data_IF_955731339313
#
_entry.id   IF_955731339313
#
_cell.length_a   1.000
_cell.length_b   1.000
_cell.length_c   1.000
_cell.angle_alpha   90.00
_cell.angle_beta   90.00
_cell.angle_gamma   90.00
#
_symmetry.space_group_name_H-M   'P 1'
#
loop_
_entity.id
_entity.type
_entity.pdbx_description
1 polymer ?
#
# COMPACT_ATOMS: atom_id res chain seq x y z
N UNK A 1 -27.59 -1.73 27.78
CA UNK A 1 -26.51 -2.59 26.96
C UNK A 1 -26.78 -2.27 25.50
N UNK A 2 -25.84 -2.04 24.82
CA UNK A 2 -26.45 -1.75 23.02
C UNK A 2 -25.49 -2.74 22.48
N UNK A 3 -26.56 -3.51 22.31
CA UNK A 3 -25.90 -4.92 21.07
C UNK A 3 -25.09 -4.87 19.61
N UNK A 4 -24.18 -3.98 19.38
CA UNK A 4 -23.53 -4.27 18.18
C UNK A 4 -23.50 -5.63 17.62
N UNK A 5 -24.42 -6.04 16.48
CA UNK A 5 -24.38 -7.40 15.82
C UNK A 5 -23.80 -6.74 14.96
N UNK A 6 -22.29 -7.34 14.99
CA UNK A 6 -21.59 -7.52 13.63
C UNK A 6 -21.60 -8.31 13.43
N UNK A 7 -22.08 -8.42 11.71
CA UNK A 7 -22.53 -9.78 10.85
C UNK A 7 -21.16 -9.50 10.39
N UNK A 8 -20.17 -10.61 10.24
CA UNK A 8 -19.50 -11.30 9.19
C UNK A 8 -19.77 -11.70 8.97
N UNK A 9 -19.65 -11.76 7.12
CA UNK A 9 -19.99 -12.99 6.20
C UNK A 9 -18.92 -13.16 5.13
N UNK A 10 -18.30 -14.39 4.89
CA UNK A 10 -17.55 -14.86 4.08
C UNK A 10 -18.19 -14.79 3.04
N UNK A 11 -17.18 -14.70 1.44
CA UNK A 11 -17.97 -14.62 0.30
C UNK A 11 -18.23 -15.94 0.34
N UNK A 12 -19.24 -15.83 -0.73
CA UNK A 12 -19.12 -17.35 -1.95
C UNK A 12 -20.77 -16.47 -2.81
N UNK A 13 -20.30 -17.10 -4.12
CA UNK A 13 -21.09 -15.81 -5.53
C UNK A 13 -22.75 -16.61 -5.07
N UNK A 14 -23.46 -15.97 -4.62
CA UNK A 14 -24.68 -16.15 -4.63
C UNK A 14 -25.74 -14.38 -3.77
N UNK A 15 -26.43 -13.94 -4.79
CA UNK A 15 -27.15 -12.77 -4.58
C UNK A 15 -27.04 -12.36 -3.07
N UNK A 16 -26.86 -11.55 -2.14
CA UNK A 16 -26.90 -11.65 -0.91
C UNK A 16 -28.29 -10.39 -1.04
N UNK A 17 -29.47 -10.80 -0.29
CA UNK A 17 -30.41 -10.41 -0.32
C UNK A 17 -30.68 -9.96 0.79
N UNK A 18 -29.94 -8.68 1.57
CA UNK A 18 -30.22 -8.23 2.75
C UNK A 18 -31.80 -7.68 2.40
N UNK A 19 -32.72 -7.91 3.64
CA UNK A 19 -34.13 -7.20 3.52
C UNK A 19 -34.64 -5.79 2.77
N UNK A 20 -33.01 -4.90 2.93
CA UNK A 20 -33.16 -3.71 3.05
C UNK A 20 -32.16 -2.95 1.55
N UNK A 21 -31.16 -3.75 1.48
CA UNK A 21 -30.18 -3.19 0.56
C UNK A 21 -29.94 -5.06 -0.42
N UNK A 22 -30.18 -4.80 -2.13
CA UNK A 22 -29.37 -6.34 -2.84
C UNK A 22 -28.66 -5.75 -3.52
N UNK A 23 -27.37 -6.21 -3.67
CA UNK A 23 -26.67 -5.89 -4.62
C UNK A 23 -26.40 -7.20 -5.69
N UNK A 24 -26.89 -7.20 -6.90
CA UNK A 24 -26.83 -8.36 -7.90
C UNK A 24 -25.78 -7.67 -8.89
N UNK A 25 -24.88 -8.18 -8.77
CA UNK A 25 -23.86 -7.71 -10.10
C UNK A 25 -23.08 -6.43 -10.13
N UNK A 26 -23.55 -5.88 -10.90
CA UNK A 26 -23.13 -4.29 -10.86
C UNK A 26 -24.63 -3.29 -10.60
N UNK A 27 -25.43 -4.06 -10.25
CA UNK A 27 -26.61 -3.40 -9.95
C UNK A 27 -27.09 -3.14 -8.26
N UNK A 28 -27.25 -2.45 -7.59
CA UNK A 28 -27.83 -1.61 -6.41
C UNK A 28 -28.72 -1.45 -6.12
N UNK A 29 -29.96 -2.45 -5.56
CA UNK A 29 -31.10 -2.17 -5.32
C UNK A 29 -31.33 -1.34 -3.68
N UNK A 30 -32.43 -0.28 -3.32
CA UNK A 30 -32.11 0.09 -1.85
C UNK A 30 -33.45 -0.10 -2.11
N UNK A 31 -34.16 -0.90 -1.25
CA UNK A 31 -36.25 -0.47 -0.61
C UNK A 31 -36.49 0.24 0.35
N UNK A 32 -36.64 1.40 -0.11
CA UNK A 32 -36.69 2.89 0.91
C UNK A 32 -37.81 2.49 1.68
N UNK A 33 -38.94 1.57 1.65
CA UNK A 33 -39.58 1.42 2.49
C UNK A 33 -39.55 0.84 3.71
N UNK A 34 -38.43 -0.03 3.88
CA UNK A 34 -37.94 -0.58 5.14
C UNK A 34 -37.90 0.78 6.43
N UNK A 35 -38.21 -0.11 7.35
CA UNK A 35 -37.83 1.14 8.98
C UNK A 35 -36.52 1.16 9.34
N UNK A 36 -35.61 1.65 8.51
CA UNK A 36 -34.46 1.61 9.01
C UNK A 36 -33.72 2.49 9.14
N UNK A 37 -33.00 2.94 10.61
CA UNK A 37 -32.65 4.16 10.73
C UNK A 37 -30.89 4.09 10.34
N UNK A 38 -30.38 3.40 9.99
CA UNK A 38 -29.03 3.20 9.20
C UNK A 38 -28.70 1.55 8.92
N UNK A 39 -28.30 1.48 7.97
CA UNK A 39 -27.41 0.14 7.00
C UNK A 39 -26.00 0.50 6.75
N UNK A 40 -25.11 -0.78 6.76
CA UNK A 40 -24.01 -0.54 6.41
C UNK A 40 -23.75 -1.82 5.31
N UNK A 41 -23.29 -1.61 4.06
CA UNK A 41 -22.90 -2.74 3.44
C UNK A 41 -21.34 -2.46 2.64
N UNK A 42 -20.56 -3.18 2.42
CA UNK A 42 -19.52 -3.51 1.41
C UNK A 42 -19.22 -4.13 0.19
N UNK A 43 -18.82 -3.27 -0.60
CA UNK A 43 -19.19 -3.72 -1.77
C UNK A 43 -17.73 -3.62 -2.63
N UNK A 44 -17.48 -4.36 -3.49
CA UNK A 44 -16.47 -4.52 -4.59
C UNK A 44 -15.82 -3.03 -5.43
N UNK A 45 -14.61 -2.88 -5.81
CA UNK A 45 -14.20 -1.57 -6.41
C UNK A 45 -14.86 -1.94 -7.92
N UNK A 46 -15.68 -0.78 -8.42
CA UNK A 46 -16.48 -1.07 -9.71
C UNK A 46 -17.43 0.12 -9.70
N UNK A 47 -18.26 -0.09 -10.75
CA UNK A 47 -18.88 1.16 -11.03
C UNK A 47 -20.31 0.08 -11.42
N UNK A 48 -21.14 0.47 -10.44
CA UNK A 48 -22.65 0.03 -9.94
C UNK A 48 -23.47 0.95 -10.48
N UNK A 49 -24.40 -0.08 -11.19
CA UNK A 49 -25.82 1.17 -11.26
C UNK A 49 -26.60 1.03 -9.78
N UNK A 50 -27.11 1.99 -9.68
CA UNK A 50 -27.98 2.18 -8.32
C UNK A 50 -30.06 2.55 -8.64
N UNK A 51 -30.66 1.60 -7.90
CA UNK A 51 -32.25 1.85 -7.83
C UNK A 51 -32.67 1.93 -6.84
N UNK A 52 -33.47 2.86 -6.68
CA UNK A 52 -34.59 3.01 -5.21
C UNK A 52 -35.65 2.34 -5.52
N UNK A 53 -36.07 1.80 -4.99
CA UNK A 53 -37.51 0.75 -5.23
C UNK A 53 -38.77 1.61 -4.06
N UNK A 54 -39.90 1.97 -4.50
CA UNK A 54 -40.68 2.54 -4.23
C UNK A 54 -40.45 4.30 -3.41
N UNK A 55 -40.45 5.10 -4.88
CA UNK A 55 -39.77 6.48 -4.15
C UNK A 55 -41.03 7.39 -3.99
N UNK A 56 -42.24 6.63 -3.46
CA UNK A 56 -43.57 7.89 -3.41
C UNK A 56 -43.25 8.17 -2.04
N UNK A 57 -43.30 8.97 -1.99
CA UNK A 57 -43.43 11.13 -0.81
C UNK A 57 -42.26 10.67 -0.12
N UNK A 58 -40.79 10.59 -0.70
CA UNK A 58 -39.54 10.45 -0.21
C UNK A 58 -38.30 11.89 -0.99
N UNK A 59 -37.35 12.52 0.11
CA UNK A 59 -36.64 13.22 -0.76
C UNK A 59 -34.82 12.60 -0.26
N UNK A 60 -34.30 12.59 -1.83
CA UNK A 60 -33.28 11.56 -1.44
C UNK A 60 -31.83 12.78 -1.72
N UNK A 61 -31.01 12.51 -0.65
CA UNK A 61 -29.42 13.43 -0.57
C UNK A 61 -28.83 12.33 -0.78
N UNK A 62 -27.59 11.91 -1.60
CA UNK A 62 -26.48 11.10 -1.70
C UNK A 62 -25.04 12.19 -1.78
N UNK A 63 -24.40 11.37 -0.88
CA UNK A 63 -23.17 12.33 -0.49
C UNK A 63 -22.38 11.46 -0.67
N UNK A 64 -21.22 12.06 -1.47
CA UNK A 64 -19.87 10.94 -1.94
C UNK A 64 -18.95 11.27 -0.69
N UNK A 65 -18.19 10.30 0.32
CA UNK A 65 -17.37 10.69 1.16
C UNK A 65 -15.96 9.77 0.40
N UNK A 66 -14.87 10.78 -0.25
CA UNK A 66 -14.17 10.42 -1.01
C UNK A 66 -12.74 10.50 -0.09
N UNK A 67 -12.64 9.91 0.82
CA UNK A 67 -10.96 10.34 1.48
C UNK A 67 -10.63 9.09 2.84
N UNK A 68 -10.22 8.18 2.22
CA UNK A 68 -9.15 7.90 3.29
C UNK A 68 -7.56 7.72 2.85
N UNK A 69 -6.88 9.27 2.68
CA UNK A 69 -5.70 9.59 2.21
C UNK A 69 -4.79 8.97 3.07
N UNK A 70 -3.58 8.21 2.88
CA UNK A 70 -2.68 7.31 3.51
C UNK A 70 -1.23 8.43 3.42
N UNK A 71 -0.60 8.14 4.01
CA UNK A 71 0.40 9.40 4.93
C UNK A 71 1.24 9.77 3.55
N UNK A 72 1.51 11.10 3.36
CA UNK A 72 1.79 11.90 2.24
C UNK A 72 0.98 12.33 1.40
N UNK A 73 -0.02 12.68 1.62
CA UNK A 73 -1.01 13.90 1.09
C UNK A 73 -0.80 15.34 1.82
N UNK A 74 -0.74 15.87 1.43
CA UNK A 74 -0.74 17.38 2.25
C UNK A 74 -1.41 18.20 0.76
N UNK A 75 -2.36 18.27 1.08
CA UNK A 75 -3.70 19.03 0.28
C UNK A 75 -5.14 18.93 0.40
N UNK A 76 -5.91 19.79 0.30
CA UNK A 76 -7.27 20.01 1.07
C UNK A 76 -8.70 19.25 0.81
N UNK A 77 -9.46 18.44 1.53
CA UNK A 77 -10.98 18.74 0.73
C UNK A 77 -11.38 19.13 0.29
N UNK A 78 -12.12 19.17 -0.96
CA UNK A 78 -13.24 19.96 -1.35
C UNK A 78 -14.51 18.79 -1.23
N UNK A 79 -15.40 18.74 -0.37
CA UNK A 79 -16.35 18.77 0.02
C UNK A 79 -17.17 19.19 -1.40
N UNK A 80 -17.53 18.18 -2.34
CA UNK A 80 -18.48 18.44 -2.93
C UNK A 80 -19.66 17.84 -2.73
N UNK A 81 -20.45 18.88 -2.37
CA UNK A 81 -22.09 18.05 -1.92
C UNK A 81 -23.00 18.84 -2.97
N UNK A 82 -22.99 17.90 -3.76
CA UNK A 82 -24.50 18.24 -4.97
C UNK A 82 -25.69 18.24 -3.98
N UNK A 83 -26.29 19.11 -4.01
CA UNK A 83 -27.55 18.84 -3.48
C UNK A 83 -28.95 18.94 -4.79
N UNK A 84 -29.34 17.77 -5.21
CA UNK A 84 -30.44 17.97 -6.12
C UNK A 84 -31.64 18.34 -5.32
N UNK A 85 -32.14 18.68 -5.85
CA UNK A 85 -33.38 19.30 -5.35
C UNK A 85 -33.93 19.54 -6.85
N UNK A 86 -34.98 18.32 -7.43
CA UNK A 86 -36.02 18.30 -8.47
C UNK A 86 -36.86 17.28 -8.34
N UNK A 87 -38.13 17.28 -7.95
CA UNK A 87 -39.29 16.84 -7.93
C UNK A 87 -39.38 16.16 -9.87
N UNK A 88 -39.98 15.04 -9.67
CA UNK A 88 -40.68 14.23 -11.27
C UNK A 88 -39.24 13.19 -11.39
N UNK A 89 -40.03 11.69 -11.62
CA UNK A 89 -39.11 11.03 -12.34
C UNK A 89 -39.11 10.72 -13.88
N UNK A 90 -38.01 11.20 -13.52
CA UNK A 90 -36.73 10.50 -15.24
C UNK A 90 -35.39 9.73 -14.75
N UNK A 91 -35.51 8.71 -15.29
CA UNK A 91 -33.82 8.00 -15.24
C UNK A 91 -33.00 8.65 -15.08
N UNK A 92 -32.49 8.88 -13.77
CA UNK A 92 -31.22 9.48 -13.50
C UNK A 92 -30.20 8.30 -14.13
N UNK A 93 -29.12 8.86 -14.58
CA UNK A 93 -28.01 7.52 -15.04
C UNK A 93 -27.24 7.50 -13.70
N UNK A 94 -28.15 6.54 -13.16
CA UNK A 94 -27.60 6.39 -11.97
C UNK A 94 -26.04 5.24 -11.66
N UNK A 95 -25.65 5.95 -11.98
CA UNK A 95 -23.98 5.35 -11.95
C UNK A 95 -22.94 5.68 -10.52
N UNK A 96 -22.73 4.25 -9.72
CA UNK A 96 -22.14 4.80 -8.44
C UNK A 96 -20.56 4.49 -8.84
N UNK A 97 -19.70 4.99 -8.96
CA UNK A 97 -17.97 4.66 -8.91
C UNK A 97 -17.36 3.89 -7.47
N UNK A 98 -17.59 2.85 -7.41
CA UNK A 98 -17.01 3.06 -6.14
C UNK A 98 -15.13 2.58 -6.53
N UNK A 99 -14.35 3.27 -6.08
CA UNK A 99 -12.68 3.35 -5.99
C UNK A 99 -12.58 2.50 -4.81
N UNK A 100 -11.00 2.07 -4.55
CA UNK A 100 -10.87 1.89 -2.75
C UNK A 100 -10.99 2.78 -1.91
N UNK A 101 -11.33 2.21 -1.13
CA UNK A 101 -12.13 3.35 0.16
C UNK A 101 -12.90 4.15 -0.11
N UNK A 102 -13.86 3.63 -0.66
CA UNK A 102 -14.81 5.21 -1.30
C UNK A 102 -16.44 4.44 -0.54
N UNK A 103 -16.84 5.79 0.19
CA UNK A 103 -17.71 5.86 0.90
C UNK A 103 -19.02 6.44 0.31
N UNK A 104 -20.52 6.13 -0.70
CA UNK A 104 -21.06 6.61 -0.85
C UNK A 104 -22.40 6.41 0.17
N UNK A 105 -23.24 7.74 0.92
CA UNK A 105 -23.63 7.80 1.85
C UNK A 105 -25.08 8.25 1.45
N UNK A 106 -26.20 7.42 1.37
CA UNK A 106 -27.32 7.81 0.44
C UNK A 106 -28.23 8.31 1.86
N UNK A 107 -29.13 9.16 2.00
CA UNK A 107 -29.86 9.68 3.56
C UNK A 107 -31.40 9.43 2.25
N UNK A 108 -32.11 8.71 2.59
CA UNK A 108 -33.60 8.95 2.22
C UNK A 108 -34.35 9.75 3.54
N UNK A 109 -35.21 10.80 3.33
CA UNK A 109 -35.68 11.55 4.44
C UNK A 109 -37.51 11.30 4.24
N UNK A 110 -38.17 10.37 5.39
CA UNK A 110 -39.04 10.20 5.36
C UNK A 110 -40.64 10.65 6.05
N UNK A 111 -41.54 10.78 5.44
CA UNK A 111 -42.91 11.09 6.21
C UNK A 111 -43.03 10.29 7.34
N UNK A 112 -42.76 8.85 7.15
CA UNK A 112 -42.72 7.93 8.29
C UNK A 112 -41.83 7.55 9.19
N UNK A 113 -41.96 6.93 10.24
CA UNK A 113 -40.76 6.58 11.14
C UNK A 113 -39.83 5.30 10.76
N UNK A 114 -38.23 5.97 10.50
CA UNK A 114 -38.04 7.06 10.82
C UNK A 114 -37.91 8.14 9.80
N UNK A 115 -37.74 9.57 10.47
CA UNK A 115 -38.08 10.63 9.12
C UNK A 115 -36.64 10.58 8.31
N UNK A 116 -35.47 9.81 8.99
CA UNK A 116 -34.03 9.85 8.31
C UNK A 116 -33.54 8.75 8.32
N UNK A 117 -33.27 8.06 6.63
CA UNK A 117 -32.53 6.77 6.60
C UNK A 117 -31.64 6.85 6.34
N UNK A 118 -30.37 6.45 6.70
CA UNK A 118 -28.90 6.19 6.29
C UNK A 118 -28.27 5.21 5.49
N UNK A 119 -27.86 4.66 4.09
CA UNK A 119 -27.17 3.74 3.59
C UNK A 119 -25.71 4.19 3.33
N UNK A 120 -25.31 3.56 4.13
CA UNK A 120 -23.63 3.04 3.98
C UNK A 120 -22.99 2.41 2.98
N UNK A 121 -23.03 2.58 1.54
CA UNK A 121 -21.84 1.81 0.43
C UNK A 121 -20.69 2.07 0.69
N UNK A 122 -19.61 1.23 0.89
CA UNK A 122 -18.40 1.39 0.92
C UNK A 122 -17.60 0.52 0.31
N UNK A 123 -16.79 0.65 -0.89
CA UNK A 123 -15.69 -0.20 -1.26
C UNK A 123 -14.15 0.10 -0.27
N UNK A 124 -13.74 -1.04 0.72
CA UNK A 124 -12.85 -1.45 0.94
C UNK A 124 -11.49 -2.06 0.44
N UNK A 125 -10.21 -1.25 0.32
CA UNK A 125 -9.19 -2.15 0.28
C UNK A 125 -8.44 -2.08 1.27
N UNK A 126 -8.07 -3.44 1.82
CA UNK A 126 -6.92 -3.57 2.66
C UNK A 126 -5.74 -3.25 2.62
N UNK A 127 -5.43 -3.22 0.91
CA UNK A 127 -4.27 -3.03 0.32
C UNK A 127 -3.97 -1.92 0.64
N UNK A 128 -2.56 -0.68 1.68
CA UNK A 128 -2.01 0.17 1.10
C UNK A 128 -0.95 0.25 1.59
N UNK A 129 -0.19 1.43 0.93
CA UNK A 129 1.27 1.88 1.17
C UNK A 129 1.60 2.59 2.33
N UNK A 130 2.43 1.51 2.75
CA UNK A 130 3.01 1.14 4.67
C UNK A 130 4.51 1.48 4.14
N UNK A 131 4.71 3.27 5.57
CA UNK A 131 6.28 2.95 5.71
C UNK A 131 6.66 2.24 6.70
N UNK A 132 7.80 1.92 6.49
CA UNK A 132 8.50 1.10 7.75
C UNK A 132 10.27 0.88 7.52
N UNK A 133 10.69 1.43 8.76
CA UNK A 133 12.14 1.20 9.26
C UNK A 133 12.69 0.03 9.16
N UNK A 134 14.18 -0.49 9.04
CA UNK A 134 14.32 -1.74 9.32
C UNK A 134 16.14 -1.26 8.86
N UNK A 135 16.64 -2.84 8.34
CA UNK A 135 17.89 -3.16 8.06
C UNK A 135 18.02 -4.04 6.91
N UNK A 136 18.58 -4.10 5.70
CA UNK A 136 18.39 -4.35 4.63
C UNK A 136 20.43 -4.65 4.43
N UNK A 137 20.28 -6.50 4.11
CA UNK A 137 21.50 -6.88 4.42
C UNK A 137 21.59 -7.12 2.77
N UNK A 138 22.83 -6.12 2.07
CA UNK A 138 23.47 -6.26 0.49
C UNK A 138 24.21 -7.74 0.38
N UNK A 139 24.13 -8.34 -0.25
CA UNK A 139 24.47 -9.58 -0.26
C UNK A 139 25.83 -9.64 -1.54
N UNK A 140 26.95 -9.83 -1.73
CA UNK A 140 27.99 -9.55 -2.34
C UNK A 140 27.85 -10.57 -3.36
N UNK A 141 28.12 -10.32 -4.77
CA UNK A 141 27.95 -11.69 -5.51
C UNK A 141 29.10 -11.60 -6.34
N UNK A 142 29.80 -10.78 -6.71
CA UNK A 142 31.23 -10.43 -7.45
C UNK A 142 31.90 -9.40 -6.10
N UNK A 143 33.61 -10.22 -6.04
CA UNK A 143 34.05 -9.71 -4.55
C UNK A 143 35.81 -9.29 -5.23
N UNK A 144 35.53 -9.24 -6.72
CA UNK A 144 37.49 -8.83 -7.02
C UNK A 144 37.70 -7.54 -6.36
N UNK A 145 38.84 -7.60 -5.78
CA UNK A 145 39.50 -5.96 -5.53
C UNK A 145 40.84 -6.14 -6.55
N UNK A 146 41.57 -5.05 -6.66
CA UNK A 146 43.02 -5.07 -6.90
C UNK A 146 43.44 -4.88 -6.04
N UNK A 147 45.12 -5.33 -5.35
CA UNK A 147 46.26 -4.78 -4.76
C UNK A 147 47.15 -5.02 -5.08
N UNK A 148 48.31 -5.01 -4.58
CA UNK A 148 49.85 -4.64 -5.50
C UNK A 148 50.78 -5.63 -4.76
N UNK A 149 51.18 -6.30 -5.19
CA UNK A 149 52.02 -7.26 -4.83
C UNK A 149 53.88 -7.63 -5.51
N UNK A 150 54.86 -7.00 -4.81
CA UNK A 150 55.66 -6.84 -5.38
C UNK A 150 55.98 -5.62 -6.71
N UNK A 151 55.24 -4.79 -6.67
CA UNK A 151 54.95 -3.78 -7.63
C UNK A 151 54.16 -4.22 -8.67
N UNK A 152 53.57 -5.04 -8.51
CA UNK A 152 52.73 -5.64 -9.42
C UNK A 152 50.76 -5.90 -9.17
N UNK A 153 50.02 -5.92 -10.28
CA UNK A 153 48.46 -5.92 -9.72
C UNK A 153 47.88 -6.89 -9.52
N UNK A 154 47.82 -7.51 -8.59
CA UNK A 154 47.05 -8.71 -8.51
C UNK A 154 44.93 -8.72 -8.23
N UNK A 155 45.11 -9.17 -8.68
CA UNK A 155 43.65 -10.02 -8.15
C UNK A 155 43.42 -10.37 -6.55
N UNK A 156 42.38 -9.61 -5.61
CA UNK A 156 41.98 -10.39 -4.51
C UNK A 156 40.58 -10.34 -4.45
N UNK A 157 39.96 -11.83 -3.61
CA UNK A 157 38.73 -11.40 -3.37
C UNK A 157 38.50 -10.81 -1.93
N UNK A 158 38.07 -9.30 -1.82
CA UNK A 158 37.64 -8.78 -1.00
C UNK A 158 36.53 -9.87 0.15
N UNK A 159 37.20 -9.62 1.42
CA UNK A 159 36.44 -11.08 2.63
C UNK A 159 35.09 -10.10 3.32
N UNK A 160 34.86 -8.79 2.65
CA UNK A 160 33.23 -8.43 2.87
C UNK A 160 32.47 -8.93 1.93
N UNK A 161 31.31 -9.75 2.88
CA UNK A 161 30.19 -10.63 2.46
C UNK A 161 29.00 -10.06 1.62
N UNK A 162 28.46 -9.01 2.84
CA UNK A 162 27.70 -8.19 3.10
C UNK A 162 27.94 -6.52 3.59
N UNK A 163 26.48 -5.88 3.24
CA UNK A 163 26.44 -4.85 3.81
C UNK A 163 25.16 -4.58 4.72
N UNK A 164 25.54 -4.19 5.53
CA UNK A 164 23.94 -3.99 6.68
C UNK A 164 23.72 -2.59 6.63
N UNK A 165 22.57 -2.21 6.08
CA UNK A 165 22.22 -0.76 5.32
C UNK A 165 20.68 -0.16 6.37
N UNK A 166 20.92 0.52 7.17
CA UNK A 166 19.87 1.10 7.60
C UNK A 166 18.74 1.73 6.59
N UNK A 167 17.43 1.31 6.58
CA UNK A 167 16.53 1.50 5.67
C UNK A 167 15.38 2.23 5.87
N UNK A 168 14.22 3.10 4.86
CA UNK A 168 13.37 3.61 4.92
C UNK A 168 12.63 2.29 3.70
N UNK A 169 11.38 1.71 3.61
CA UNK A 169 11.11 1.09 2.64
C UNK A 169 9.41 1.09 2.74
N UNK A 170 8.95 1.41 1.52
CA UNK A 170 7.46 1.38 1.40
C UNK A 170 7.49 0.14 0.59
N UNK A 171 6.02 -0.30 1.15
CA UNK A 171 5.88 -1.69 0.82
C UNK A 171 3.72 -2.05 0.41
N UNK A 172 3.42 -1.80 -0.42
CA UNK A 172 2.62 -2.26 -0.99
C UNK A 172 1.69 -3.23 -0.27
N UNK A 173 1.04 -3.64 0.46
CA UNK A 173 0.43 -5.05 1.81
C UNK A 173 -0.89 -4.75 1.95
N UNK A 174 -1.23 -6.47 2.05
CA UNK A 174 -2.29 -6.32 3.32
C UNK A 174 -2.50 -5.72 4.41
N UNK A 175 -2.26 -4.56 5.08
CA UNK A 175 -2.56 -4.91 6.64
C UNK A 175 -3.36 -5.23 7.53
N UNK A 176 -5.00 -6.18 7.11
CA UNK A 176 -5.23 -6.66 7.88
C UNK A 176 -5.25 -8.22 8.02
N UNK A 177 -4.28 -9.18 6.88
CA UNK A 177 -4.07 -10.11 6.85
C UNK A 177 -2.32 -10.42 8.02
N UNK A 178 -2.59 -11.56 9.05
CA UNK A 178 -1.68 -11.64 9.08
C UNK A 178 -0.20 -12.09 8.95
N UNK A 179 -0.66 -12.56 7.44
CA UNK A 179 0.61 -13.26 6.69
C UNK A 179 0.44 -12.37 5.04
N UNK A 180 1.20 -11.67 4.58
CA UNK A 180 0.68 -10.93 3.34
C UNK A 180 1.92 -10.69 2.77
N UNK A 181 1.72 -11.09 1.18
CA UNK A 181 2.51 -10.87 0.03
C UNK A 181 2.71 -9.23 -0.22
N UNK A 182 3.60 -8.75 -0.72
CA UNK A 182 3.50 -7.20 -0.92
C UNK A 182 4.80 -7.28 -2.15
N UNK A 183 4.45 -5.78 -2.78
CA UNK A 183 6.33 -5.48 -3.25
C UNK A 183 6.39 -4.11 -2.49
N UNK A 184 7.68 -3.99 -2.65
CA UNK A 184 8.33 -2.96 -1.87
C UNK A 184 9.67 -1.73 -2.81
N UNK A 185 9.56 -0.75 -2.46
CA UNK A 185 10.67 0.13 -2.64
C UNK A 185 11.26 0.42 -1.44
N UNK A 186 12.81 1.28 -1.40
CA UNK A 186 12.76 1.92 -0.62
C UNK A 186 14.23 1.80 -0.77
N UNK A 187 14.66 3.13 0.16
CA UNK A 187 16.32 3.61 0.24
C UNK A 187 16.89 3.55 1.46
N UNK A 188 17.83 2.90 1.33
CA UNK A 188 18.99 2.83 2.41
C UNK A 188 20.30 3.74 2.64
N UNK A 189 20.85 4.30 3.71
CA UNK A 189 21.73 5.07 4.32
C UNK A 189 22.92 4.78 5.07
N UNK A 190 23.94 4.92 4.51
CA UNK A 190 25.28 4.82 5.76
C UNK A 190 25.69 6.29 5.46
N UNK A 191 26.13 6.86 6.61
CA UNK A 191 26.49 8.35 6.44
C UNK A 191 27.55 8.57 5.16
N UNK A 192 28.11 7.64 4.29
CA UNK A 192 28.77 8.24 2.58
C UNK A 192 28.02 7.75 1.74
N UNK A 193 27.05 6.73 1.82
CA UNK A 193 26.39 5.61 0.77
C UNK A 193 25.03 5.82 0.85
N UNK A 194 24.43 6.16 -0.78
CA UNK A 194 22.95 5.84 -1.04
C UNK A 194 22.74 4.37 -1.32
N UNK A 195 21.48 3.69 -1.00
CA UNK A 195 21.17 2.61 -1.99
C UNK A 195 19.63 2.69 -1.91
N UNK A 196 19.53 1.97 -3.71
CA UNK A 196 18.02 2.04 -3.55
C UNK A 196 17.68 0.70 -3.47
N UNK A 197 16.52 0.20 -3.26
CA UNK A 197 16.19 -1.47 -2.99
C UNK A 197 14.51 -1.47 -3.78
N UNK A 198 14.28 -2.41 -4.34
CA UNK A 198 13.44 -3.04 -4.91
C UNK A 198 13.15 -4.56 -5.11
N UNK A 199 12.33 -4.60 -4.55
CA UNK A 199 11.62 -6.17 -4.42
C UNK A 199 10.49 -6.70 -3.67
N UNK A 200 10.34 -8.22 -3.45
CA UNK A 200 9.02 -8.58 -2.57
C UNK A 200 9.39 -8.38 -1.47
N UNK A 201 7.81 -8.20 -0.48
CA UNK A 201 7.84 -8.24 0.83
C UNK A 201 6.80 -9.56 1.45
N UNK A 202 7.26 -9.99 2.67
CA UNK A 202 6.33 -10.80 3.07
C UNK A 202 5.88 -10.16 4.40
N UNK A 203 4.66 -9.55 5.11
CA UNK A 203 4.08 -9.08 5.89
C UNK A 203 3.97 -9.84 7.19
N UNK A 204 4.30 -9.84 8.20
CA UNK A 204 4.09 -10.82 9.07
C UNK A 204 3.28 -10.67 10.37
N UNK A 205 2.44 -10.95 10.83
CA UNK A 205 1.69 -9.93 11.45
C UNK A 205 1.03 -8.98 11.49
N UNK A 206 1.51 -7.61 12.04
CA UNK A 206 0.62 -6.74 11.96
C UNK A 206 2.43 -5.64 11.76
N UNK A 207 3.22 -6.13 11.93
CA UNK A 207 4.14 -4.77 12.13
C UNK A 207 5.56 -5.38 11.73
N UNK A 208 5.95 -6.14 11.23
CA UNK A 208 7.24 -7.24 10.62
C UNK A 208 6.86 -7.29 9.58
N UNK A 209 7.88 -6.73 8.55
CA UNK A 209 7.92 -7.09 7.17
C UNK A 209 9.24 -7.42 6.85
N UNK A 210 9.28 -8.50 6.29
CA UNK A 210 10.62 -9.27 5.52
C UNK A 210 10.47 -8.85 4.05
N UNK A 211 12.00 -8.92 3.24
CA UNK A 211 11.75 -8.18 2.45
C UNK A 211 13.06 -8.48 1.70
N UNK A 212 12.79 -8.87 0.60
CA UNK A 212 13.89 -9.60 -0.55
C UNK A 212 14.20 -9.46 -1.89
N UNK A 213 14.93 -8.86 -2.53
CA UNK A 213 15.10 -8.52 -3.72
C UNK A 213 16.44 -7.75 -4.34
N UNK A 214 16.56 -6.63 -5.51
CA UNK A 214 17.74 -6.60 -5.90
C UNK A 214 17.66 -5.24 -5.33
N UNK A 215 18.75 -4.87 -4.68
CA UNK A 215 19.83 -3.64 -4.42
C UNK A 215 20.48 -3.03 -5.04
N UNK A 216 20.71 -1.78 -5.58
CA UNK A 216 21.77 -0.30 -6.19
C UNK A 216 22.95 0.20 -4.91
N UNK A 217 23.87 0.11 -4.69
CA UNK A 217 25.01 0.30 -4.23
C UNK A 217 26.19 0.27 -4.40
N UNK A 218 26.68 1.49 -3.84
CA UNK A 218 28.18 1.33 -4.52
C UNK A 218 29.25 0.53 -3.73
N UNK A 219 30.08 0.07 -4.71
CA UNK A 219 31.06 -1.04 -4.16
C UNK A 219 32.28 -0.44 -5.04
N UNK A 220 33.51 -0.80 -3.67
CA UNK A 220 34.59 -0.81 -4.22
C UNK A 220 35.16 -1.65 -5.22
N UNK A 221 35.66 -1.30 -6.65
CA UNK A 221 36.16 -2.44 -7.91
C UNK A 221 37.28 -1.90 -8.53
N UNK A 222 37.91 -3.33 -9.01
CA UNK A 222 38.76 -2.98 -9.72
C UNK A 222 38.50 -2.29 -10.71
N UNK A 223 39.77 -1.08 -11.01
CA UNK A 223 39.64 -0.25 -11.71
C UNK A 223 40.20 -0.36 -13.54
N UNK A 224 39.56 -1.27 -14.40
CA UNK A 224 39.68 -1.34 -15.52
C UNK A 224 40.16 -0.89 -16.29
N UNK A 225 41.26 0.53 -15.97
CA UNK A 225 42.15 1.03 -16.00
C UNK A 225 44.38 0.70 -15.81
N UNK A 226 43.58 -0.86 -14.77
CA UNK A 226 44.34 -1.42 -14.63
C UNK A 226 44.36 -2.95 -15.05
N UNK A 227 45.69 -3.68 -15.18
CA UNK A 227 45.56 -5.33 -15.61
C UNK A 227 46.62 -6.19 -14.59
N UNK A 228 45.76 -7.24 -14.24
CA UNK A 228 46.39 -8.39 -13.41
C UNK A 228 47.85 -8.55 -14.13
N UNK A 229 49.04 -8.00 -13.34
CA UNK A 229 50.39 -8.64 -13.68
C UNK A 229 51.19 -7.15 -14.10
N UNK A 230 50.38 -6.12 -14.50
CA UNK A 230 50.93 -4.34 -14.51
C UNK A 230 51.76 -4.35 -13.62
N UNK A 231 52.99 -4.23 -14.01
CA UNK A 231 54.08 -3.31 -13.17
C UNK A 231 53.17 -1.71 -12.82
N UNK A 232 53.17 -1.57 -11.56
CA UNK A 232 52.89 -0.07 -10.76
C UNK A 232 54.24 0.76 -10.21
N UNK A 233 54.15 1.86 -10.00
CA UNK A 233 54.74 2.59 -9.56
C UNK A 233 54.36 2.80 -8.26
N UNK A 234 55.70 2.82 -7.42
CA UNK A 234 55.30 3.41 -6.10
C UNK A 234 54.30 4.50 -5.62
N UNK A 235 53.98 5.34 -6.13
CA UNK A 235 53.20 6.52 -6.45
C UNK A 235 51.15 5.77 -6.45
N UNK A 236 51.41 4.97 -7.34
CA UNK A 236 49.81 3.94 -7.01
C UNK A 236 49.32 3.77 -5.97
N UNK A 237 48.27 4.09 -5.71
CA UNK A 237 47.54 3.74 -4.15
C UNK A 237 46.53 3.06 -4.27
N UNK A 238 46.19 2.24 -3.63
CA UNK A 238 45.17 1.10 -3.03
C UNK A 238 43.80 1.66 -3.88
N UNK A 239 43.67 3.09 -4.04
CA UNK A 239 42.24 3.83 -4.23
C UNK A 239 42.68 4.23 -5.61
N UNK A 240 43.82 4.06 -6.54
CA UNK A 240 43.98 4.27 -7.66
C UNK A 240 43.29 3.05 -8.86
N UNK A 241 43.46 2.02 -7.85
CA UNK A 241 43.60 0.66 -8.08
C UNK A 241 42.31 0.03 -7.86
N UNK A 242 41.20 0.48 -7.52
CA UNK A 242 39.88 0.38 -7.61
C UNK A 242 38.83 1.68 -7.53
N UNK A 243 37.69 1.57 -7.88
CA UNK A 243 36.94 2.56 -8.08
C UNK A 243 35.29 2.27 -7.67
N UNK A 244 35.18 3.22 -7.19
CA UNK A 244 33.08 3.15 -6.16
C UNK A 244 32.65 3.01 -7.56
N UNK A 245 32.10 1.96 -7.73
CA UNK A 245 30.88 2.02 -8.64
C UNK A 245 29.43 1.53 -8.03
N UNK A 246 28.01 1.89 -9.02
CA UNK A 246 27.01 1.09 -8.57
C UNK A 246 26.42 -0.07 -9.03
N UNK A 247 26.25 -1.00 -8.27
CA UNK A 247 26.46 -2.43 -9.06
C UNK A 247 24.79 -3.08 -8.32
N UNK A 248 24.33 -3.92 -8.94
CA UNK A 248 22.83 -4.50 -8.47
C UNK A 248 23.46 -5.78 -7.66
N UNK A 249 23.05 -5.92 -6.25
CA UNK A 249 22.95 -6.86 -5.56
C UNK A 249 21.96 -7.57 -5.08
N UNK A 250 22.10 -9.02 -4.67
CA UNK A 250 20.28 -9.31 -3.79
C UNK A 250 20.53 -8.67 -2.38
N UNK A 251 19.20 -8.47 -1.68
CA UNK A 251 19.64 -8.31 -0.47
C UNK A 251 18.67 -9.43 -0.01
N UNK A 252 17.86 -8.64 1.41
CA UNK A 252 17.20 -9.61 2.46
C UNK A 252 17.03 -8.43 3.56
N UNK A 253 16.39 -8.49 3.92
CA UNK A 253 15.73 -7.43 4.92
C UNK A 253 14.71 -7.57 5.88
N UNK A 254 14.70 -6.57 6.89
CA UNK A 254 13.62 -6.35 7.95
C UNK A 254 13.47 -5.65 8.21
N UNK A 255 11.89 -5.35 8.45
CA UNK A 255 11.31 -3.70 8.90
C UNK A 255 10.45 -3.66 9.22
N UNK A 256 10.43 -2.39 10.40
CA UNK A 256 9.02 -2.94 11.50
C UNK A 256 8.30 -1.45 11.10
N UNK A 257 6.97 -1.52 11.28
CA UNK A 257 6.29 -0.49 10.56
C UNK A 257 5.64 0.51 11.73
N UNK A 258 5.82 1.80 12.09
CA UNK A 258 5.76 2.53 12.37
C UNK A 258 4.39 3.51 12.65
N UNK A 259 3.41 2.97 11.54
CA UNK A 259 1.81 3.12 12.11
C UNK A 259 1.04 2.54 13.25
N UNK A 260 2.12 1.96 14.14
CA UNK A 260 1.08 1.21 15.16
C UNK A 260 2.44 1.38 16.32
N UNK A 261 2.33 1.78 17.04
CA UNK A 261 3.37 1.17 18.62
C UNK A 261 3.56 0.18 18.89
N UNK A 262 4.76 -0.59 19.10
CA UNK A 262 4.66 -1.99 19.30
C UNK A 262 4.59 -2.32 20.84
N UNK A 263 5.12 -1.36 21.23
CA UNK A 263 5.14 -1.05 23.23
C UNK A 263 3.86 -0.75 23.48
N UNK A 264 2.71 -0.57 23.07
CA UNK A 264 1.58 -0.40 23.63
C UNK A 264 0.86 -2.13 24.29
N UNK A 265 1.09 -2.42 25.17
CA UNK A 265 0.51 -3.46 25.94
C UNK A 265 -0.85 -3.57 25.82
N UNK A 266 -2.26 -4.14 25.10
CA UNK A 266 -3.07 -3.90 26.18
C UNK A 266 -3.36 -4.54 27.10
#
# INVERSE_FOLDING_TARGET
MKTNVLVLFLLGWAGMVFGQISVNGTMITIYADMPVKSFEIIVESGTYNYKIENPKNYSISITRNAALQHPLSTEIKKNDSSRDDKKNSKEMNNKMVYRKNTEYIITIYADDEPKERIYKIKSQSDWSWTTSFGANAILFTNRSKFTSLDSKVIEVRDGKMMDLMPSIMFTFINNHENLSPGFTGGLGFNFEELSVFAGGALGIGQNIILTAGIAVHKQNRPNLDYTIGQNIDSSVTSDNLNKMQYRANPFIGISFRFDKNPFVSK
#
